data_IF_526170700973
#
_entry.id   IF_526170700973
#
_cell.length_a   1.000
_cell.length_b   1.000
_cell.length_c   1.000
_cell.angle_alpha   90.00
_cell.angle_beta   90.00
_cell.angle_gamma   90.00
#
_symmetry.space_group_name_H-M   'P 1'
#
loop_
_entity.id
_entity.type
_entity.pdbx_description
1 polymer ?
#
# COMPACT_ATOMS: atom_id res chain seq x y z
N UNK A 1 -18.78 -23.97 -15.29
CA UNK A 1 -18.77 -22.38 -15.78
C UNK A 1 -17.53 -21.76 -15.94
N UNK A 2 -16.83 -21.62 -16.19
CA UNK A 2 -15.10 -20.46 -15.49
C UNK A 2 -15.85 -19.56 -15.39
N UNK A 3 -15.78 -18.90 -13.66
CA UNK A 3 -15.89 -17.24 -13.31
C UNK A 3 -15.72 -16.62 -14.39
N UNK A 4 -16.56 -15.55 -14.05
CA UNK A 4 -16.23 -14.46 -15.49
C UNK A 4 -14.61 -13.27 -15.18
N UNK A 5 -14.24 -13.89 -13.92
CA UNK A 5 -13.06 -13.43 -13.98
C UNK A 5 -11.96 -14.33 -14.28
N UNK A 6 -11.96 -15.10 -14.56
CA UNK A 6 -11.00 -16.02 -15.08
C UNK A 6 -10.87 -15.48 -16.82
N UNK A 7 -12.42 -15.57 -17.06
CA UNK A 7 -12.48 -15.44 -18.14
C UNK A 7 -12.06 -14.16 -19.40
N UNK A 8 -12.38 -13.06 -18.21
CA UNK A 8 -11.63 -11.79 -18.51
C UNK A 8 -10.14 -12.11 -18.56
N UNK A 9 -9.45 -12.26 -17.84
CA UNK A 9 -8.12 -12.60 -17.66
C UNK A 9 -7.40 -13.29 -19.39
N UNK A 10 -8.19 -14.18 -19.45
CA UNK A 10 -8.43 -15.30 -20.83
C UNK A 10 -8.15 -14.17 -22.20
N UNK A 11 -9.41 -13.33 -21.89
CA UNK A 11 -9.11 -12.13 -23.07
C UNK A 11 -8.10 -11.33 -23.20
N UNK A 12 -7.39 -11.18 -22.07
CA UNK A 12 -6.55 -9.88 -21.79
C UNK A 12 -5.06 -10.58 -21.95
N UNK A 13 -5.03 -11.98 -22.05
CA UNK A 13 -3.61 -12.60 -22.12
C UNK A 13 -3.76 -13.00 -23.77
N UNK A 14 -4.62 -13.44 -24.37
CA UNK A 14 -5.31 -13.81 -25.39
C UNK A 14 -4.70 -12.30 -26.49
N UNK A 15 -4.96 -11.09 -25.91
CA UNK A 15 -4.46 -9.72 -26.84
C UNK A 15 -3.06 -9.45 -26.59
N UNK A 16 -2.28 -9.97 -26.15
CA UNK A 16 -0.84 -10.07 -26.18
C UNK A 16 -0.60 -8.85 -25.47
N UNK A 17 -1.24 -7.75 -25.01
CA UNK A 17 -0.81 -6.37 -24.61
C UNK A 17 0.05 -6.47 -23.42
N UNK A 18 0.14 -7.27 -22.85
CA UNK A 18 0.75 -7.13 -21.03
C UNK A 18 1.85 -6.87 -21.43
N UNK A 19 2.71 -6.11 -20.79
CA UNK A 19 4.10 -5.65 -20.58
C UNK A 19 4.39 -7.35 -20.75
N UNK A 20 5.48 -7.37 -21.36
CA UNK A 20 6.51 -8.81 -20.65
C UNK A 20 7.36 -8.88 -19.67
N UNK A 21 7.22 -7.83 -18.89
CA UNK A 21 8.03 -7.77 -17.77
C UNK A 21 7.38 -8.07 -16.64
N UNK A 22 5.54 -8.14 -16.76
CA UNK A 22 4.85 -8.76 -15.50
C UNK A 22 4.87 -10.49 -16.19
N UNK A 23 5.00 -10.64 -14.81
CA UNK A 23 4.72 -11.97 -14.35
C UNK A 23 3.33 -11.58 -13.37
N UNK A 24 2.47 -10.65 -13.68
CA UNK A 24 1.25 -10.45 -13.13
C UNK A 24 0.42 -11.48 -13.08
N UNK A 25 0.24 -12.85 -12.03
CA UNK A 25 -0.97 -13.09 -12.13
C UNK A 25 -2.49 -11.97 -12.11
N UNK A 26 -3.09 -11.72 -13.18
CA UNK A 26 -4.23 -11.94 -13.34
C UNK A 26 -5.37 -12.49 -12.69
N UNK A 27 -5.35 -13.41 -12.07
CA UNK A 27 -6.05 -14.07 -11.61
C UNK A 27 -6.82 -13.88 -10.16
N UNK A 28 -7.82 -13.26 -10.29
CA UNK A 28 -8.51 -13.02 -9.28
C UNK A 28 -9.25 -13.90 -8.38
N UNK A 29 -8.62 -14.74 -7.79
CA UNK A 29 -8.95 -16.01 -7.27
C UNK A 29 -9.68 -15.60 -5.83
N UNK A 30 -8.87 -14.68 -4.41
CA UNK A 30 -9.58 -13.81 -3.69
C UNK A 30 -10.42 -13.12 -3.62
N UNK A 31 -11.15 -12.47 -2.92
CA UNK A 31 -12.10 -11.12 -2.35
C UNK A 31 -11.14 -9.92 -2.68
N UNK A 32 -10.11 -9.87 -1.90
CA UNK A 32 -8.88 -8.91 -1.29
C UNK A 32 -7.52 -9.75 -2.36
N UNK A 33 -7.14 -8.79 -2.98
CA UNK A 33 -5.75 -9.61 -4.05
C UNK A 33 -4.76 -8.16 -3.80
N UNK A 34 -3.90 -8.13 -2.87
CA UNK A 34 -2.76 -7.27 -2.62
C UNK A 34 -1.45 -7.94 -3.51
N UNK A 35 -1.31 -6.93 -4.90
CA UNK A 35 0.28 -6.58 -5.09
C UNK A 35 1.11 -5.81 -5.02
N UNK A 36 2.56 -6.06 -4.57
CA UNK A 36 3.28 -5.27 -3.96
C UNK A 36 4.29 -5.17 -4.96
N UNK A 37 5.37 -4.86 -5.23
CA UNK A 37 6.39 -4.95 -6.47
C UNK A 37 7.42 -3.41 -6.61
N UNK A 38 8.52 -3.53 -7.27
CA UNK A 38 9.21 -2.51 -7.42
C UNK A 38 8.68 -1.46 -7.92
N UNK A 39 9.04 -0.34 -8.06
CA UNK A 39 8.57 0.60 -9.30
C UNK A 39 8.61 0.37 -10.36
N UNK A 40 7.62 1.11 -11.95
CA UNK A 40 7.89 0.24 -13.35
C UNK A 40 7.73 -0.48 -13.79
N UNK A 41 7.21 -1.28 -12.52
CA UNK A 41 6.65 -2.91 -12.86
C UNK A 41 5.67 -3.28 -14.20
N UNK A 42 4.80 -2.46 -14.19
CA UNK A 42 3.60 -1.91 -14.75
C UNK A 42 2.19 -2.57 -14.57
N UNK A 43 2.33 -2.75 -12.54
CA UNK A 43 1.28 -3.12 -11.97
C UNK A 43 -0.31 -2.47 -12.68
N UNK A 44 -0.06 -0.92 -12.38
CA UNK A 44 -1.55 -0.48 -12.78
C UNK A 44 -1.52 -0.21 -14.29
N UNK A 45 -1.04 -0.39 -15.11
CA UNK A 45 -0.99 -0.50 -16.89
C UNK A 45 -1.57 -2.09 -16.75
N UNK A 46 -0.95 -3.11 -16.11
CA UNK A 46 -1.71 -4.18 -16.30
C UNK A 46 -3.03 -4.18 -15.80
N UNK A 47 -3.35 -3.93 -14.74
CA UNK A 47 -5.03 -3.75 -14.03
C UNK A 47 -5.94 -2.64 -15.03
N UNK A 48 -5.28 -1.83 -15.59
CA UNK A 48 -6.06 -0.47 -16.57
C UNK A 48 -6.45 -1.29 -17.78
N UNK A 49 -5.73 -2.42 -18.12
CA UNK A 49 -5.90 -3.34 -19.48
C UNK A 49 -7.21 -3.83 -19.20
N UNK A 50 -6.71 -4.44 -17.78
CA UNK A 50 -8.00 -5.82 -17.18
C UNK A 50 -9.47 -5.17 -17.18
N UNK A 51 -9.29 -3.98 -16.56
CA UNK A 51 -10.62 -3.23 -16.51
C UNK A 51 -11.36 -2.41 -17.30
N UNK A 52 -10.43 -2.24 -18.74
CA UNK A 52 -11.13 -2.19 -20.43
C UNK A 52 -11.60 -3.58 -20.23
N UNK A 53 -10.74 -4.40 -20.53
CA UNK A 53 -11.51 -5.64 -21.08
C UNK A 53 -12.61 -6.19 -20.45
N UNK A 54 -13.05 -6.14 -18.60
CA UNK A 54 -13.89 -6.48 -18.00
C UNK A 54 -15.02 -5.45 -18.45
N UNK A 55 -14.70 -4.47 -18.58
CA UNK A 55 -15.71 -3.42 -19.20
C UNK A 55 -16.20 -3.78 -20.61
N UNK A 56 -15.46 -3.63 -21.86
CA UNK A 56 -16.15 -4.62 -22.82
C UNK A 56 -17.05 -5.70 -23.30
N UNK A 57 -16.74 -6.92 -21.94
CA UNK A 57 -17.14 -8.02 -22.14
C UNK A 57 -18.23 -8.10 -21.17
N UNK A 58 -18.06 -7.54 -20.00
CA UNK A 58 -19.72 -7.61 -18.77
C UNK A 58 -20.16 -6.35 -18.49
N UNK A 59 -19.69 -5.45 -19.04
CA UNK A 59 -20.03 -3.80 -18.94
C UNK A 59 -19.80 -3.45 -17.31
N UNK A 60 -18.64 -3.85 -16.63
CA UNK A 60 -18.00 -3.91 -15.25
C UNK A 60 -17.43 -2.28 -14.83
N UNK A 61 -17.79 -1.80 -14.57
CA UNK A 61 -17.43 -0.38 -14.44
C UNK A 61 -16.54 -0.01 -13.34
N UNK A 62 -14.89 -0.08 -13.72
CA UNK A 62 -13.70 -0.34 -12.36
C UNK A 62 -13.76 1.38 -11.50
N UNK A 63 -13.80 0.86 -10.25
CA UNK A 63 -13.53 1.87 -9.42
C UNK A 63 -11.52 2.51 -9.18
N UNK A 64 -11.72 3.00 -9.55
CA UNK A 64 -9.94 3.40 -9.33
C UNK A 64 -9.94 4.61 -8.30
N UNK A 65 -9.12 3.38 -7.28
CA UNK A 65 -8.84 4.51 -5.95
C UNK A 65 -7.83 5.06 -5.43
N UNK A 66 -7.29 6.18 -5.07
CA UNK A 66 -5.91 6.79 -5.03
C UNK A 66 -6.45 7.24 -3.30
N UNK A 67 -5.40 7.54 -2.14
CA UNK A 67 -5.51 8.20 -0.91
C UNK A 67 -6.35 9.67 -0.87
N UNK A 68 -5.27 10.17 -1.43
CA UNK A 68 -5.67 11.55 -1.60
C UNK A 68 -6.34 12.04 -2.86
N UNK A 69 -7.35 12.84 -2.88
CA UNK A 69 -7.79 13.79 -4.22
C UNK A 69 -6.92 14.51 -5.19
N UNK A 70 -6.12 14.88 -4.64
CA UNK A 70 -4.72 15.94 -5.34
C UNK A 70 -4.18 15.08 -6.20
N UNK A 71 -4.44 13.32 -6.22
CA UNK A 71 -3.58 12.50 -6.96
C UNK A 71 -4.71 11.86 -8.11
N UNK A 72 -5.68 12.54 -8.17
CA UNK A 72 -6.59 12.11 -9.44
C UNK A 72 -7.04 13.63 -10.01
N UNK A 73 -6.29 14.54 -10.01
CA UNK A 73 -6.20 15.69 -10.32
C UNK A 73 -5.99 14.95 -11.96
N UNK A 74 -6.89 15.88 -12.90
CA UNK A 74 -6.64 15.98 -14.58
C UNK A 74 -5.34 15.76 -15.02
N UNK A 75 -4.54 16.38 -14.77
CA UNK A 75 -3.01 16.19 -15.03
C UNK A 75 -2.19 14.97 -14.68
N UNK A 76 -2.41 14.30 -13.28
CA UNK A 76 -2.03 13.39 -12.96
C UNK A 76 -2.61 12.28 -13.45
N UNK A 77 -3.73 12.25 -13.38
CA UNK A 77 -4.85 10.85 -13.86
C UNK A 77 -4.67 10.49 -15.05
N UNK A 78 -4.04 11.42 -16.21
CA UNK A 78 -4.42 11.44 -17.45
C UNK A 78 -3.20 10.47 -17.61
N UNK A 79 -2.16 10.32 -17.05
CA UNK A 79 -0.71 9.61 -17.25
C UNK A 79 -0.51 8.59 -17.24
N UNK A 80 -1.73 8.16 -16.50
CA UNK A 80 -1.70 6.61 -15.85
C UNK A 80 -2.18 5.94 -17.17
N UNK A 81 -2.78 6.60 -18.37
CA UNK A 81 -3.29 5.75 -19.32
C UNK A 81 -2.44 5.99 -20.87
N UNK A 82 -1.20 6.65 -20.82
CA UNK A 82 -0.71 7.91 -21.55
C UNK A 82 0.41 5.99 -22.51
N UNK A 83 0.54 4.70 -21.57
CA UNK A 83 1.48 3.55 -21.69
C UNK A 83 0.58 2.80 -22.88
N UNK A 84 -0.54 3.23 -22.63
CA UNK A 84 -1.83 2.37 -22.96
C UNK A 84 -1.90 2.64 -24.74
N UNK A 85 -2.21 4.21 -24.40
CA UNK A 85 -2.92 5.04 -25.35
C UNK A 85 -1.39 5.16 -26.86
N UNK A 86 0.18 5.47 -26.24
CA UNK A 86 0.99 5.67 -27.25
C UNK A 86 0.92 3.88 -27.81
N UNK A 87 1.27 2.78 -27.10
CA UNK A 87 1.49 1.74 -27.44
C UNK A 87 0.12 1.05 -29.09
N UNK A 88 -0.99 2.36 -28.69
CA UNK A 88 -2.18 1.74 -29.35
C UNK A 88 -3.00 0.38 -29.08
N UNK A 89 -2.82 -0.19 -27.42
CA UNK A 89 -3.48 -0.89 -27.06
C UNK A 89 -4.92 -0.67 -26.57
N UNK A 90 -5.51 0.47 -26.89
CA UNK A 90 -6.80 0.71 -26.74
C UNK A 90 -7.51 0.19 -28.07
N UNK A 91 -6.70 0.67 -29.28
CA UNK A 91 -7.39 -0.21 -30.71
C UNK A 91 -7.63 -1.56 -30.86
N UNK A 92 -5.61 -2.48 -30.25
CA UNK A 92 -5.71 -3.81 -29.85
C UNK A 92 -7.10 -4.59 -29.04
N UNK A 93 -7.49 -4.01 -27.68
CA UNK A 93 -8.57 -4.39 -26.87
C UNK A 93 -9.26 -3.87 -27.28
N UNK A 94 -9.99 -2.82 -28.06
CA UNK A 94 -11.50 -2.80 -29.16
C UNK A 94 -11.80 -3.23 -30.17
N UNK A 95 -10.50 -4.27 -30.99
CA UNK A 95 -10.90 -4.95 -32.28
C UNK A 95 -11.11 -3.43 -32.87
N UNK A 96 -10.10 -2.23 -32.59
CA UNK A 96 -10.37 -0.78 -33.92
C UNK A 96 -11.72 -0.41 -33.94
N UNK A 97 -12.62 -0.45 -32.60
CA UNK A 97 -13.84 0.14 -32.25
C UNK A 97 -13.70 1.47 -31.57
N UNK A 98 -12.45 1.83 -30.61
CA UNK A 98 -11.87 3.12 -30.26
C UNK A 98 -10.34 3.03 -30.42
N UNK A 99 -9.86 4.14 -30.63
CA UNK A 99 -8.74 4.67 -30.40
C UNK A 99 -7.69 5.28 -29.52
N UNK A 100 -8.90 5.44 -28.39
CA UNK A 100 -8.06 6.77 -27.67
C UNK A 100 -8.67 6.71 -26.06
N UNK A 101 -8.57 7.31 -24.99
CA UNK A 101 -9.35 7.32 -24.13
C UNK A 101 -9.37 8.88 -23.26
N UNK A 102 -10.60 9.30 -23.29
CA UNK A 102 -10.53 10.78 -22.63
C UNK A 102 -11.33 10.69 -21.13
N UNK A 103 -11.33 11.80 -20.42
CA UNK A 103 -11.25 11.62 -18.82
C UNK A 103 -12.44 12.98 -18.76
N UNK A 104 -13.30 12.22 -18.49
CA UNK A 104 -14.46 13.56 -18.24
C UNK A 104 -14.49 13.92 -17.20
N UNK A 105 -13.97 15.34 -16.26
CA UNK A 105 -13.52 15.86 -15.43
C UNK A 105 -14.79 15.91 -14.77
N UNK A 106 -16.50 16.51 -14.77
CA UNK A 106 -17.13 16.60 -14.00
C UNK A 106 -18.11 15.47 -13.72
N UNK A 107 -17.43 14.03 -14.28
CA UNK A 107 -17.99 12.96 -13.68
C UNK A 107 -17.10 12.10 -13.02
N UNK A 108 -15.84 12.90 -12.71
CA UNK A 108 -14.71 11.74 -12.59
C UNK A 108 -14.88 10.36 -12.98
N UNK A 109 -14.80 10.37 -14.66
CA UNK A 109 -14.74 9.25 -15.19
C UNK A 109 -13.84 9.32 -16.62
N UNK A 110 -13.21 8.16 -16.97
CA UNK A 110 -12.48 7.56 -18.03
C UNK A 110 -13.92 6.89 -19.47
N UNK A 111 -13.82 7.24 -20.57
CA UNK A 111 -14.58 6.61 -21.57
C UNK A 111 -13.34 6.78 -22.59
N UNK A 112 -13.63 5.28 -23.07
CA UNK A 112 -12.99 4.92 -24.65
C UNK A 112 -13.91 5.90 -25.02
N UNK A 113 -12.78 6.40 -26.34
CA UNK A 113 -13.22 7.14 -27.50
C UNK A 113 -12.65 7.04 -28.66
N UNK A 114 -12.88 7.37 -29.77
CA UNK A 114 -12.10 8.30 -31.30
C UNK A 114 -11.57 9.56 -31.21
N UNK A 115 -10.47 9.17 -31.44
CA UNK A 115 -9.72 10.53 -31.53
C UNK A 115 -8.90 10.73 -32.99
N UNK A 116 -9.09 12.01 -33.93
CA UNK A 116 -8.68 12.16 -34.66
C UNK A 116 -8.01 13.61 -34.77
N UNK A 117 -7.01 13.97 -35.56
CA UNK A 117 -6.04 14.81 -34.97
C UNK A 117 -5.96 15.94 -34.01
N UNK A 118 -6.04 15.11 -32.70
CA UNK A 118 -6.10 15.46 -31.53
C UNK A 118 -7.29 16.10 -30.77
N UNK A 119 -8.85 15.88 -31.46
CA UNK A 119 -10.17 16.05 -31.11
C UNK A 119 -10.79 14.86 -31.00
N UNK A 120 -11.28 14.75 -30.11
CA UNK A 120 -12.61 13.94 -29.53
C UNK A 120 -13.53 13.84 -30.46
N UNK A 121 -14.03 12.67 -31.30
CA UNK A 121 -14.79 12.82 -32.69
C UNK A 121 -15.93 11.88 -32.05
N UNK A 122 -16.20 10.67 -31.36
CA UNK A 122 -17.12 10.13 -30.77
C UNK A 122 -16.62 9.35 -29.37
N UNK A 123 -17.49 9.40 -28.35
CA UNK A 123 -17.31 8.78 -27.10
C UNK A 123 -18.22 7.78 -26.64
N UNK A 124 -17.73 6.90 -26.40
CA UNK A 124 -18.67 5.57 -25.53
C UNK A 124 -19.46 6.60 -24.55
N UNK A 125 -20.91 5.46 -24.67
CA UNK A 125 -22.09 6.34 -23.57
C UNK A 125 -21.96 5.82 -22.24
N UNK A 126 -21.38 4.88 -22.00
CA UNK A 126 -21.15 4.63 -20.06
C UNK A 126 -19.64 4.10 -20.26
N UNK A 127 -18.61 5.56 -19.19
CA UNK A 127 -17.55 5.60 -18.77
C UNK A 127 -17.13 3.58 -18.11
N UNK A 128 -16.15 3.53 -18.12
CA UNK A 128 -15.45 2.31 -18.14
C UNK A 128 -14.86 2.24 -16.68
N UNK A 129 -14.06 3.02 -16.48
CA UNK A 129 -13.34 3.62 -15.06
C UNK A 129 -14.30 5.01 -14.41
N UNK A 130 -14.04 4.87 -13.17
CA UNK A 130 -14.70 5.96 -12.02
C UNK A 130 -13.02 6.33 -10.97
N UNK A 131 -12.96 7.17 -11.20
CA UNK A 131 -11.86 8.04 -9.98
C UNK A 131 -12.66 8.46 -9.09
N UNK A 132 -11.79 7.98 -8.02
CA UNK A 132 -12.54 8.27 -6.34
C UNK A 132 -11.15 8.59 -5.14
N UNK A 133 -11.43 9.18 -4.21
CA UNK A 133 -10.33 9.21 -3.00
C UNK A 133 -10.89 8.98 -2.42
N UNK A 134 -10.21 8.04 -0.89
CA UNK A 134 -10.30 8.02 0.27
C UNK A 134 -10.70 9.33 0.94
N UNK A 135 -9.81 10.47 1.00
CA UNK A 135 -9.92 11.30 1.71
C UNK A 135 -11.35 12.36 1.47
N UNK A 136 -11.96 11.57 0.58
CA UNK A 136 -13.40 12.23 0.08
C UNK A 136 -14.44 10.94 0.41
N UNK A 137 -14.38 10.16 0.75
CA UNK A 137 -15.17 8.94 0.78
C UNK A 137 -16.33 9.30 1.41
N UNK A 138 -16.69 10.45 2.50
CA UNK A 138 -18.06 10.92 2.64
C UNK A 138 -18.84 11.66 1.86
N UNK A 139 -18.32 12.52 0.94
CA UNK A 139 -18.72 13.07 -0.10
C UNK A 139 -19.97 12.01 -1.08
N UNK A 140 -19.51 10.39 -1.26
CA UNK A 140 -19.82 9.75 -2.20
C UNK A 140 -21.03 9.03 -1.30
N UNK A 141 -20.93 9.17 0.26
CA UNK A 141 -21.88 8.24 0.65
C UNK A 141 -23.61 8.78 0.52
N UNK A 142 -23.65 9.96 -0.31
CA UNK A 142 -24.82 10.58 -0.07
C UNK A 142 -25.32 10.52 -1.82
N UNK A 143 -25.94 9.45 -1.99
CA UNK A 143 -26.08 9.43 -3.44
C UNK A 143 -25.73 8.63 -4.76
N UNK A 144 -24.47 8.36 -4.06
CA UNK A 144 -23.50 7.47 -5.71
C UNK A 144 -23.99 5.92 -5.31
N UNK A 145 -24.75 6.06 -6.92
CA UNK A 145 -25.39 4.52 -7.12
C UNK A 145 -25.04 3.90 -8.38
N UNK A 146 -23.62 3.03 -8.29
CA UNK A 146 -23.03 1.99 -9.25
C UNK A 146 -24.02 0.58 -9.10
N UNK A 147 -24.36 0.75 -10.71
CA UNK A 147 -24.78 -0.80 -10.73
C UNK A 147 -24.02 -2.10 -10.91
N UNK A 148 -22.48 -1.51 -11.07
CA UNK A 148 -21.61 -2.54 -11.96
C UNK A 148 -20.37 -2.28 -11.13
N UNK A 149 -19.99 -1.91 -10.35
CA UNK A 149 -19.13 -1.65 -9.77
C UNK A 149 -18.34 -2.97 -8.73
N UNK A 150 -18.16 -3.64 -9.60
CA UNK A 150 -17.62 -5.11 -9.23
C UNK A 150 -16.25 -5.64 -9.09
N UNK A 151 -15.03 -4.49 -9.73
CA UNK A 151 -13.90 -4.48 -9.54
C UNK A 151 -13.92 -3.05 -9.29
N UNK A 152 -12.54 -2.99 -7.99
CA UNK A 152 -11.96 -2.09 -7.11
C UNK A 152 -10.50 -1.77 -7.35
N UNK A 153 -10.16 -1.30 -7.92
CA UNK A 153 -8.68 -0.76 -7.72
C UNK A 153 -8.03 0.47 -6.92
N UNK A 154 -7.06 0.09 -5.70
CA UNK A 154 -6.86 1.04 -4.94
C UNK A 154 -5.12 1.03 -5.49
N UNK A 155 -4.67 1.80 -6.31
CA UNK A 155 -3.49 2.07 -6.31
C UNK A 155 -2.89 3.17 -5.24
N UNK A 156 -1.22 2.82 -5.34
CA UNK A 156 -0.88 2.85 -4.14
C UNK A 156 -0.99 2.96 -2.96
N UNK A 157 -1.27 1.83 -2.39
CA UNK A 157 -2.15 1.98 -1.31
C UNK A 157 -0.83 2.44 0.20
N UNK A 158 0.34 1.68 -0.01
CA UNK A 158 1.68 2.02 0.94
C UNK A 158 1.98 3.87 0.59
N UNK A 159 1.93 4.10 1.36
CA UNK A 159 2.33 6.12 1.42
C UNK A 159 3.40 6.18 3.06
N UNK A 160 4.25 7.24 2.97
CA UNK A 160 4.86 7.69 3.79
C UNK A 160 4.20 8.06 4.50
N UNK A 161 3.14 8.18 4.72
CA UNK A 161 1.91 8.99 5.50
C UNK A 161 0.37 8.28 5.20
N UNK A 162 0.61 7.02 6.17
CA UNK A 162 -0.65 6.78 6.97
C UNK A 162 -1.63 7.81 7.28
N UNK A 163 -2.89 7.95 7.13
CA UNK A 163 -3.47 8.64 7.81
C UNK A 163 -4.34 7.73 9.11
N UNK A 164 -4.50 7.87 10.18
CA UNK A 164 -5.28 7.26 11.05
C UNK A 164 -6.23 6.89 10.78
N UNK A 165 -6.94 5.80 10.28
CA UNK A 165 -8.38 5.28 10.18
C UNK A 165 -8.94 5.17 8.55
N UNK A 166 -7.45 5.58 7.75
CA UNK A 166 -7.75 5.52 6.54
C UNK A 166 -8.14 3.80 5.85
N UNK A 167 -7.95 2.46 6.45
CA UNK A 167 -8.06 2.08 5.99
C UNK A 167 -9.90 1.48 6.42
N UNK A 168 -10.72 2.28 7.72
CA UNK A 168 -11.67 1.98 7.92
C UNK A 168 -12.42 3.22 7.17
N UNK A 169 -12.07 4.20 6.14
CA UNK A 169 -12.30 5.14 5.38
C UNK A 169 -12.45 4.53 4.25
N UNK A 170 -11.68 3.81 3.57
CA UNK A 170 -10.98 2.90 2.76
C UNK A 170 -12.29 1.67 2.74
N UNK A 171 -12.99 0.83 3.80
CA UNK A 171 -14.04 0.08 3.88
C UNK A 171 -15.29 0.34 3.88
N UNK A 172 -15.37 1.77 4.34
CA UNK A 172 -16.43 2.62 4.54
C UNK A 172 -17.22 2.75 2.66
N UNK A 173 -15.79 3.10 2.16
CA UNK A 173 -16.12 3.61 0.32
C UNK A 173 -16.36 2.72 -0.35
N UNK A 174 -16.24 1.06 -0.36
CA UNK A 174 -15.85 0.03 -0.52
C UNK A 174 -17.37 -0.43 -0.27
N UNK A 175 -17.55 -0.54 0.73
CA UNK A 175 -19.31 -0.55 1.21
C UNK A 175 -20.39 -0.01 0.14
N UNK A 176 -19.79 1.53 -0.16
CA UNK A 176 -20.85 2.41 -0.36
C UNK A 176 -20.82 1.69 -2.35
N UNK A 177 -19.80 1.39 -2.29
CA UNK A 177 -19.68 0.69 -4.18
C UNK A 177 -20.02 -0.50 -4.22
N UNK A 178 -19.90 -1.24 -3.50
CA UNK A 178 -20.64 -2.83 -3.20
C UNK A 178 -21.52 -3.19 -3.13
N UNK A 179 -22.30 -2.25 -2.51
CA UNK A 179 -23.76 -2.14 -1.95
C UNK A 179 -24.20 -3.80 -2.24
N UNK A 180 -24.19 -4.95 -1.27
CA UNK A 180 -24.17 -6.29 -1.17
C UNK A 180 -24.34 -6.90 -2.55
N UNK A 181 -23.37 -6.47 -3.50
CA UNK A 181 -22.97 -7.92 -4.94
C UNK A 181 -21.99 -8.43 -4.03
N UNK A 182 -22.34 -9.45 -4.55
CA UNK A 182 -21.73 -11.01 -3.99
C UNK A 182 -20.48 -11.10 -4.34
N UNK A 183 -19.65 -10.53 -5.49
CA UNK A 183 -18.90 -10.88 -6.27
C UNK A 183 -17.94 -9.90 -6.96
N UNK A 184 -17.29 -9.02 -5.95
CA UNK A 184 -16.87 -7.80 -6.10
C UNK A 184 -15.51 -8.02 -5.99
N UNK A 185 -14.56 -7.76 -6.38
CA UNK A 185 -13.09 -7.85 -6.37
C UNK A 185 -12.33 -6.63 -6.06
N UNK A 186 -11.44 -7.08 -5.17
CA UNK A 186 -10.82 -5.48 -4.69
C UNK A 186 -9.24 -6.10 -4.78
N UNK A 187 -8.37 -5.03 -5.60
CA UNK A 187 -6.99 -4.81 -6.11
C UNK A 187 -6.26 -4.06 -4.88
N UNK A 188 -5.32 -4.54 -4.55
CA UNK A 188 -4.53 -3.30 -4.05
C UNK A 188 -3.29 -3.31 -5.08
N UNK A 189 -2.69 -2.09 -5.19
CA UNK A 189 -1.47 -2.52 -6.03
C UNK A 189 -0.40 -1.15 -5.22
N UNK A 190 0.91 -1.52 -4.41
CA UNK A 190 1.72 -0.77 -4.18
C UNK A 190 2.88 -0.92 -4.70
N UNK A 191 4.58 -0.23 -4.58
CA UNK A 191 5.64 -0.28 -4.47
C UNK A 191 5.89 -0.58 -2.94
N UNK A 192 7.32 -1.56 -3.21
CA UNK A 192 8.09 -2.10 -2.24
C UNK A 192 8.98 -0.63 -1.40
N UNK A 193 8.17 0.06 -0.96
CA UNK A 193 8.33 1.36 -0.14
C UNK A 193 8.67 0.53 1.31
N UNK A 194 7.71 0.35 2.00
CA UNK A 194 7.71 0.61 3.31
C UNK A 194 6.92 -1.26 3.62
N UNK A 195 7.29 -2.07 4.55
CA UNK A 195 7.21 -3.43 5.10
C UNK A 195 6.33 -2.93 5.97
N UNK A 196 6.01 -1.92 6.58
CA UNK A 196 5.12 -1.44 7.84
C UNK A 196 4.23 -0.42 7.81
N UNK A 197 3.35 -0.77 6.30
CA UNK A 197 2.36 -0.11 6.26
C UNK A 197 1.36 -0.53 7.19
N UNK A 198 0.58 0.25 7.64
CA UNK A 198 -1.07 -0.43 8.70
C UNK A 198 -1.68 -1.15 7.86
N UNK A 199 -1.92 -1.08 6.25
CA UNK A 199 -2.56 -1.68 5.39
C UNK A 199 -2.38 -3.41 5.48
N UNK A 200 -1.06 -3.95 6.02
CA UNK A 200 -0.47 -5.07 5.89
C UNK A 200 -0.65 -5.77 7.82
N UNK A 201 -1.01 -4.97 8.65
CA UNK A 201 -1.33 -5.23 10.00
C UNK A 201 -3.32 -5.50 9.59
N UNK A 202 -4.22 -4.36 8.91
CA UNK A 202 -5.36 -4.91 8.81
C UNK A 202 -5.74 -6.19 7.68
N UNK A 203 -4.71 -6.37 7.08
CA UNK A 203 -5.13 -7.30 6.10
C UNK A 203 -4.50 -8.65 6.83
N UNK A 204 -3.79 -8.33 8.30
CA UNK A 204 -3.44 -9.58 8.93
C UNK A 204 -2.11 -10.11 8.11
N UNK A 205 -1.26 -9.68 7.13
CA UNK A 205 -0.24 -10.22 6.63
C UNK A 205 0.71 -9.92 6.85
N UNK A 206 1.53 -9.41 8.39
CA UNK A 206 2.42 -8.81 8.08
C UNK A 206 3.41 -9.61 8.98
N UNK A 207 3.37 -10.66 9.72
CA UNK A 207 4.66 -12.00 9.13
C UNK A 207 5.16 -12.18 8.13
N UNK A 208 4.17 -12.79 7.06
CA UNK A 208 4.52 -12.48 5.83
C UNK A 208 5.36 -11.76 5.20
N UNK A 209 4.89 -10.48 5.01
CA UNK A 209 5.38 -9.53 4.89
C UNK A 209 6.60 -8.78 5.00
N UNK A 210 7.51 -9.58 6.20
CA UNK A 210 8.60 -9.03 7.18
C UNK A 210 9.76 -9.80 6.90
N UNK A 211 8.89 -10.92 5.91
CA UNK A 211 10.34 -12.14 5.12
C UNK A 211 9.77 -12.35 3.73
N UNK A 212 9.11 -11.78 3.37
CA UNK A 212 8.57 -11.72 2.08
C UNK A 212 9.44 -11.97 0.72
N UNK A 213 9.99 -12.15 -0.69
CA UNK A 213 11.17 -11.92 -1.22
C UNK A 213 10.37 -12.05 -2.53
N UNK A 214 10.94 -11.42 -3.95
CA UNK A 214 9.95 -11.17 -4.82
C UNK A 214 9.87 -12.53 -5.18
N UNK A 215 8.47 -13.13 -6.08
CA UNK A 215 7.95 -14.36 -5.89
C UNK A 215 7.42 -14.61 -4.93
N UNK A 216 7.35 -14.52 -3.75
CA UNK A 216 6.58 -15.20 -3.02
C UNK A 216 5.39 -14.67 -2.62
N UNK A 217 4.08 -15.59 -2.15
CA UNK A 217 2.36 -15.45 -2.16
C UNK A 217 2.10 -16.23 -1.04
N UNK A 218 1.33 -15.39 -0.89
CA UNK A 218 -0.01 -16.33 0.27
C UNK A 218 -0.99 -16.06 0.22
N UNK A 219 -2.14 -17.04 0.49
CA UNK A 219 -3.69 -17.19 0.12
C UNK A 219 -4.29 -17.82 1.09
N UNK A 220 -5.28 -17.05 2.09
CA UNK A 220 -6.00 -17.41 3.69
C UNK A 220 -6.50 -16.69 3.62
N UNK A 221 -7.67 -16.95 4.91
CA UNK A 221 -9.01 -16.65 5.41
C UNK A 221 -9.34 -16.03 6.47
N UNK A 222 -9.75 -14.53 5.97
CA UNK A 222 -9.62 -13.73 7.77
C UNK A 222 -11.66 -14.51 8.07
N UNK A 223 -11.90 -15.00 9.18
CA UNK A 223 -13.14 -14.93 10.15
C UNK A 223 -13.53 -13.82 9.98
N UNK A 224 -14.61 -13.30 9.64
CA UNK A 224 -15.50 -12.19 9.81
C UNK A 224 -16.42 -12.33 11.21
N UNK A 225 -16.84 -11.60 12.37
CA UNK A 225 -17.53 -11.60 13.92
C UNK A 225 -18.87 -11.72 13.36
N UNK A 226 -19.60 -11.79 12.14
CA UNK A 226 -20.94 -12.01 12.12
C UNK A 226 -20.86 -13.47 11.35
N UNK A 227 -20.00 -14.38 11.30
CA UNK A 227 -20.15 -15.41 10.50
C UNK A 227 -19.52 -15.34 9.02
N UNK A 228 -18.79 -16.44 8.47
CA UNK A 228 -18.33 -16.49 7.15
C UNK A 228 -16.60 -15.81 7.26
N UNK A 229 -16.24 -15.82 5.67
CA UNK A 229 -14.82 -15.54 6.20
C UNK A 229 -14.42 -14.71 5.02
N UNK A 230 -13.62 -13.73 4.65
CA UNK A 230 -13.15 -13.07 3.43
C UNK A 230 -11.47 -13.85 2.92
N UNK A 231 -11.63 -13.67 2.05
CA UNK A 231 -10.36 -14.61 1.21
C UNK A 231 -9.48 -13.76 0.88
N UNK A 232 -8.23 -13.50 1.19
CA UNK A 232 -6.81 -12.44 0.85
C UNK A 232 -5.88 -13.40 0.19
N UNK A 233 -5.92 -12.73 -0.96
CA UNK A 233 -4.26 -12.58 -1.68
C UNK A 233 -3.46 -12.19 -1.39
N UNK A 234 -1.97 -12.52 -1.31
CA UNK A 234 -0.75 -11.33 -1.19
C UNK A 234 0.23 -11.93 -1.96
N UNK A 235 1.04 -10.78 -2.84
CA UNK A 235 1.90 -11.20 -3.35
C UNK A 235 3.11 -10.35 -3.94
N UNK A 236 4.49 -10.54 -3.79
CA UNK A 236 4.99 -9.52 -3.97
C UNK A 236 6.03 -10.24 -5.38
N UNK A 237 5.53 -9.36 -6.14
CA UNK A 237 5.94 -9.78 -7.11
C UNK A 237 7.49 -9.89 -7.75
N UNK A 238 8.00 -10.42 -8.17
CA UNK A 238 9.27 -11.01 -9.23
C UNK A 238 9.68 -10.04 -9.72
N UNK A 239 10.66 -9.47 -9.29
CA UNK A 239 11.06 -8.36 -10.80
C UNK A 239 12.32 -9.07 -11.66
N UNK A 240 12.10 -8.94 -13.12
CA UNK A 240 13.13 -9.57 -14.07
C UNK A 240 13.69 -8.51 -14.60
N UNK A 241 14.84 -8.05 -13.93
CA UNK A 241 15.50 -6.83 -14.64
C UNK A 241 16.25 -7.20 -16.21
N UNK A 242 16.06 -6.71 -17.26
CA UNK A 242 16.77 -6.60 -18.36
C UNK A 242 18.05 -6.07 -18.45
N UNK A 243 18.53 -6.24 -19.42
CA UNK A 243 19.99 -5.65 -19.48
C UNK A 243 19.98 -4.76 -19.95
N UNK A 244 18.64 -3.95 -20.32
CA UNK A 244 18.57 -1.79 -20.66
C UNK A 244 18.63 -1.32 -19.53
N UNK A 245 17.35 -2.34 -18.58
CA UNK A 245 17.32 -1.53 -17.22
C UNK A 245 18.17 -1.42 -16.04
N UNK A 246 18.94 -2.70 -15.99
CA UNK A 246 20.74 -2.62 -15.81
C UNK A 246 21.40 -1.43 -15.86
N UNK A 247 21.65 -1.26 -17.38
CA UNK A 247 22.90 -0.24 -17.24
C UNK A 247 22.00 0.88 -16.96
N UNK A 248 20.72 1.13 -17.31
CA UNK A 248 20.32 2.41 -17.43
C UNK A 248 20.24 2.72 -15.50
N UNK A 249 20.37 1.97 -14.93
CA UNK A 249 20.22 2.10 -12.79
C UNK A 249 21.49 2.28 -12.89
N UNK A 250 22.45 1.39 -13.08
CA UNK A 250 23.96 1.21 -13.31
C UNK A 250 24.53 3.37 -13.45
N UNK A 251 24.19 3.69 -14.70
CA UNK A 251 24.21 4.91 -15.28
C UNK A 251 23.65 6.16 -14.45
N UNK A 252 22.34 6.01 -13.64
CA UNK A 252 21.51 7.16 -13.34
C UNK A 252 21.44 6.87 -11.81
N UNK A 253 21.43 5.89 -10.93
CA UNK A 253 21.00 5.75 -9.60
C UNK A 253 22.17 4.60 -8.80
N UNK A 254 23.53 4.85 -9.09
CA UNK A 254 24.66 4.00 -8.59
C UNK A 254 25.27 5.01 -7.40
N UNK A 255 24.44 5.47 -6.87
CA UNK A 255 24.09 6.48 -5.21
C UNK A 255 24.44 5.06 -4.12
N UNK A 256 24.71 5.20 -3.20
CA UNK A 256 24.92 4.40 -2.11
C UNK A 256 24.00 4.96 -0.99
N UNK A 257 22.61 4.93 -1.37
CA UNK A 257 21.58 5.25 -0.82
C UNK A 257 20.70 4.15 -0.60
N UNK A 258 20.03 3.29 0.33
CA UNK A 258 18.93 1.82 0.42
C UNK A 258 17.43 2.53 0.02
N UNK A 259 17.55 3.82 -0.03
CA UNK A 259 16.14 4.23 -0.58
C UNK A 259 16.08 4.16 -1.88
N UNK A 260 17.17 4.05 -2.79
CA UNK A 260 17.04 3.95 -4.13
C UNK A 260 16.67 2.41 -4.23
N UNK A 261 16.68 1.77 -3.63
CA UNK A 261 16.44 -0.15 -3.95
C UNK A 261 15.10 -0.01 -4.68
N UNK A 262 14.07 0.23 -3.69
CA UNK A 262 12.37 0.39 -4.40
C UNK A 262 12.98 0.88 -6.20
N UNK A 263 13.86 1.64 -6.40
CA UNK A 263 13.65 2.62 -7.96
C UNK A 263 14.28 1.77 -8.68
N UNK A 264 15.14 1.07 -8.26
CA UNK A 264 16.22 0.20 -9.07
C UNK A 264 16.04 -0.58 -9.25
N UNK A 265 14.68 -1.76 -8.63
CA UNK A 265 14.74 -3.35 -8.86
C UNK A 265 15.49 -3.75 -8.00
N UNK A 266 15.96 -3.16 -6.82
CA UNK A 266 16.96 -4.13 -5.81
C UNK A 266 16.34 -4.44 -4.60
N UNK A 267 14.89 -4.70 -4.40
CA UNK A 267 14.03 -4.85 -3.55
C UNK A 267 13.47 -3.91 -2.90
N UNK A 268 13.15 -3.85 -1.02
CA UNK A 268 12.59 -3.51 -0.31
C UNK A 268 13.41 -1.79 -0.16
N UNK A 269 12.69 -0.43 -0.43
CA UNK A 269 12.92 0.78 0.56
C UNK A 269 13.08 0.36 1.96
N UNK A 270 13.94 -0.30 2.46
CA UNK A 270 13.95 -0.76 3.80
C UNK A 270 14.57 0.79 4.69
N UNK A 271 14.09 1.41 5.47
CA UNK A 271 14.71 1.72 6.70
C UNK A 271 15.74 0.54 7.29
N UNK A 272 16.95 0.56 6.79
CA UNK A 272 17.78 -0.25 7.86
C UNK A 272 17.87 0.40 9.32
N UNK A 273 16.92 -0.13 9.71
CA UNK A 273 17.07 0.54 11.35
C UNK A 273 18.03 -0.37 11.72
N UNK A 274 19.07 0.61 12.75
CA UNK A 274 19.98 0.06 14.00
C UNK A 274 20.11 -1.24 14.22
N UNK A 275 20.80 -1.92 14.06
CA UNK A 275 20.35 -3.60 14.61
C UNK A 275 21.85 -3.67 15.73
N UNK A 276 21.50 -4.14 16.54
CA UNK A 276 23.23 -4.25 17.32
C UNK A 276 24.26 -4.88 16.78
N UNK A 277 25.31 -4.26 16.40
CA UNK A 277 26.32 -5.00 15.99
C UNK A 277 27.16 -5.25 16.88
N UNK A 278 27.16 -5.49 17.99
CA UNK A 278 28.18 -5.36 19.54
C UNK A 278 27.38 -5.68 20.42
N UNK A 279 28.16 -6.51 21.72
CA UNK A 279 27.67 -6.69 22.81
C UNK A 279 27.56 -5.17 23.43
N UNK A 280 26.72 -5.16 24.58
CA UNK A 280 26.41 -4.11 25.28
C UNK A 280 25.46 -4.50 26.63
N UNK A 281 25.69 -3.79 27.37
CA UNK A 281 25.45 -3.62 28.84
C UNK A 281 24.10 -2.89 29.24
N UNK A 282 22.99 -3.56 29.56
CA UNK A 282 21.58 -2.97 29.64
C UNK A 282 21.82 -2.38 31.27
N UNK A 283 21.66 -1.03 31.50
CA UNK A 283 21.43 0.09 32.45
C UNK A 283 20.05 0.16 33.26
N UNK A 284 19.70 0.19 32.58
CA UNK A 284 17.99 0.55 32.80
C UNK A 284 16.81 -0.17 32.20
N UNK A 285 15.91 -0.77 32.75
CA UNK A 285 15.14 -1.93 31.77
C UNK A 285 13.59 -1.62 32.05
N UNK A 286 12.80 -0.87 32.84
CA UNK A 286 11.59 -0.27 33.74
C UNK A 286 10.51 0.81 32.68
N UNK A 287 11.06 0.63 31.31
CA UNK A 287 10.85 1.40 30.30
C UNK A 287 9.65 0.76 29.15
N UNK A 288 8.68 1.48 28.83
CA UNK A 288 7.88 0.46 27.99
C UNK A 288 7.07 1.46 26.99
N UNK A 289 6.37 1.13 25.68
CA UNK A 289 5.96 1.63 25.21
C UNK A 289 4.66 0.53 24.85
N UNK A 290 3.63 0.77 25.23
CA UNK A 290 1.96 0.37 24.85
C UNK A 290 1.67 1.10 23.46
N UNK A 291 1.91 0.63 22.61
CA UNK A 291 1.48 0.83 21.01
C UNK A 291 0.48 -0.65 20.39
N UNK A 292 -0.89 0.02 19.61
CA UNK A 292 -1.50 -0.91 18.66
C UNK A 292 -1.75 -2.22 19.98
N UNK A 293 -2.04 -2.33 21.09
CA UNK A 293 -2.00 -3.30 21.96
C UNK A 293 -1.28 -4.69 22.36
N UNK A 294 0.23 -4.16 21.72
CA UNK A 294 1.29 -4.38 21.77
C UNK A 294 2.08 -3.46 22.87
N UNK A 295 3.06 -4.30 23.17
CA UNK A 295 4.13 -4.07 24.64
C UNK A 295 5.86 -4.00 23.53
N UNK A 296 6.45 -3.21 24.16
CA UNK A 296 7.43 -2.92 23.56
C UNK A 296 8.61 -2.51 24.56
N UNK A 297 9.84 -3.27 25.25
CA UNK A 297 10.56 -2.65 25.89
C UNK A 297 11.71 -1.61 25.65
N UNK A 298 12.10 -0.41 25.74
CA UNK A 298 12.75 0.87 25.15
C UNK A 298 13.95 0.90 27.06
N UNK A 299 14.86 -0.42 26.28
CA UNK A 299 15.87 -0.10 27.60
C UNK A 299 17.17 0.57 27.12
N UNK A 300 17.37 1.27 28.35
CA UNK A 300 18.90 1.98 28.29
C UNK A 300 20.25 1.13 28.56
N UNK A 301 20.86 1.54 27.46
CA UNK A 301 22.08 0.58 27.11
C UNK A 301 23.54 1.30 27.09
N UNK A 302 24.69 0.65 27.39
CA UNK A 302 25.69 1.42 27.07
C UNK A 302 26.38 0.46 26.00
N UNK A 303 26.58 0.61 24.94
CA UNK A 303 27.58 0.11 23.68
C UNK A 303 29.31 -0.35 24.51
N UNK A 304 30.00 -0.92 23.75
CA UNK A 304 31.07 -1.40 23.80
C UNK A 304 31.87 0.14 23.67
N UNK A 305 31.93 0.88 22.78
CA UNK A 305 32.38 1.96 22.84
C UNK A 305 32.44 3.15 24.13
N UNK A 306 31.17 2.66 24.98
CA UNK A 306 31.41 3.47 25.59
C UNK A 306 29.91 4.21 25.95
N UNK A 307 29.57 4.39 24.71
CA UNK A 307 28.04 5.31 24.25
C UNK A 307 26.73 4.68 24.63
N UNK A 308 26.13 5.82 25.16
CA UNK A 308 24.65 5.39 25.98
C UNK A 308 23.61 5.49 24.88
N UNK A 309 22.39 4.65 24.41
CA UNK A 309 21.30 5.08 23.51
C UNK A 309 20.45 3.84 24.34
N UNK A 310 19.16 3.53 23.32
CA UNK A 310 18.29 2.84 23.35
C UNK A 310 18.08 1.48 22.68
N UNK A 311 17.60 0.72 23.20
CA UNK A 311 17.63 -0.79 22.78
C UNK A 311 16.32 -0.48 23.10
N UNK A 312 15.02 -1.21 21.71
CA UNK A 312 13.98 -1.28 21.88
C UNK A 312 13.76 -2.90 21.30
N UNK A 313 13.01 -3.81 21.72
CA UNK A 313 12.84 -4.91 21.91
C UNK A 313 11.07 -4.97 21.97
N UNK A 314 10.68 -6.41 21.38
CA UNK A 314 9.54 -6.36 21.64
C UNK A 314 9.22 -7.28 23.32
N UNK A 315 8.12 -7.05 23.80
CA UNK A 315 7.63 -7.25 25.18
C UNK A 315 6.48 -8.26 25.25
N UNK A 316 6.38 -9.25 25.59
CA UNK A 316 5.15 -10.15 25.77
C UNK A 316 3.93 -10.29 27.04
N UNK A 317 4.27 -9.41 28.21
CA UNK A 317 3.02 -8.96 29.30
C UNK A 317 2.99 -7.99 29.25
N UNK A 318 2.34 -7.87 30.06
CA UNK A 318 1.85 -6.41 30.67
C UNK A 318 3.12 -5.61 31.80
N UNK A 319 3.72 -4.88 31.27
CA UNK A 319 4.86 -4.25 32.78
C UNK A 319 3.91 -4.12 34.13
N UNK A 320 4.76 -4.28 35.15
CA UNK A 320 4.35 -4.36 36.34
C UNK A 320 4.11 -3.24 36.87
N UNK A 321 3.91 -2.86 38.64
CA UNK A 321 2.81 -1.72 38.76
C UNK A 321 4.25 -0.24 38.96
N UNK A 322 5.63 -0.35 38.46
CA UNK A 322 6.08 0.43 39.02
C UNK A 322 6.90 0.78 37.39
N UNK A 323 6.11 0.30 36.19
CA UNK A 323 6.80 0.57 34.97
C UNK A 323 6.66 2.00 34.47
N UNK A 324 7.21 2.66 33.77
CA UNK A 324 7.27 3.73 33.48
C UNK A 324 6.41 3.72 31.68
N UNK A 325 5.49 4.22 31.33
CA UNK A 325 4.48 3.65 30.09
C UNK A 325 4.73 4.64 29.28
N UNK A 326 4.83 4.60 27.90
CA UNK A 326 4.72 5.68 26.70
C UNK A 326 3.41 4.46 26.17
N UNK A 327 2.12 5.48 25.80
CA UNK A 327 0.91 4.79 24.80
C UNK A 327 0.35 5.67 23.90
N UNK A 328 -0.02 5.12 22.82
CA UNK A 328 -1.06 5.83 21.62
C UNK A 328 -2.42 6.40 22.62
N UNK A 329 -2.64 5.07 23.66
CA UNK A 329 -3.88 5.37 24.91
C UNK A 329 -3.86 5.80 26.01
N UNK A 330 -3.28 7.03 26.10
CA UNK A 330 -2.84 7.28 27.12
C UNK A 330 -3.88 7.54 28.67
N UNK A 331 -3.50 6.25 29.55
CA UNK A 331 -4.47 6.78 30.56
C UNK A 331 -4.09 7.38 31.64
N UNK A 332 -4.82 9.09 31.88
CA UNK A 332 -4.46 10.19 32.45
C UNK A 332 -4.18 9.03 34.33
N UNK A 333 -5.54 8.30 34.27
CA UNK A 333 -5.52 7.92 36.28
C UNK A 333 -4.73 7.16 36.39
N UNK A 334 -3.53 6.63 35.34
CA UNK A 334 -2.49 5.48 35.75
C UNK A 334 -1.76 6.28 35.50
N UNK A 335 -0.57 6.09 37.18
CA UNK A 335 0.59 7.17 36.97
C UNK A 335 1.37 6.06 36.27
N UNK A 336 1.65 5.35 35.94
CA UNK A 336 2.61 4.81 35.48
C UNK A 336 2.51 5.07 33.74
N UNK A 337 1.31 5.92 33.30
CA UNK A 337 1.28 6.68 31.74
C UNK A 337 2.28 7.88 31.61
N UNK A 338 3.02 7.67 31.05
CA UNK A 338 3.67 9.38 30.41
C UNK A 338 3.33 9.49 29.29
N UNK A 339 3.21 11.19 28.78
CA UNK A 339 3.49 11.90 27.88
C UNK A 339 4.45 12.03 26.96
N UNK A 340 4.77 11.71 25.92
CA UNK A 340 5.58 12.44 24.92
C UNK A 340 5.82 13.38 24.68
N UNK A 341 4.25 14.21 24.74
CA UNK A 341 3.42 15.55 24.01
C UNK A 341 3.77 16.50 24.61
N UNK A 342 3.06 15.94 25.70
CA UNK A 342 3.14 17.03 27.05
C UNK A 342 4.14 16.97 28.02
N UNK A 343 4.23 18.10 28.87
CA UNK A 343 5.06 17.81 30.20
C UNK A 343 6.39 17.01 30.04
N UNK A 344 7.25 17.01 28.78
CA UNK A 344 8.79 16.41 28.69
C UNK A 344 9.78 16.49 29.87
N UNK A 345 10.12 15.38 30.53
CA UNK A 345 11.49 15.44 31.19
C UNK A 345 12.77 15.39 30.36
N UNK A 346 13.41 15.42 31.18
CA UNK A 346 15.09 15.32 30.53
C UNK A 346 15.29 14.19 30.22
N UNK A 347 14.57 12.95 30.59
CA UNK A 347 14.92 11.67 29.61
C UNK A 347 14.12 11.49 28.67
N UNK A 348 12.71 12.27 28.34
CA UNK A 348 11.90 12.09 27.34
C UNK A 348 12.80 12.96 26.29
N UNK A 349 13.43 14.12 26.59
CA UNK A 349 14.11 15.66 25.62
C UNK A 349 15.35 14.76 25.20
N UNK A 350 15.64 13.29 25.94
CA UNK A 350 16.93 12.70 25.63
C UNK A 350 16.74 11.36 24.41
N UNK A 351 15.52 10.98 24.80
CA UNK A 351 14.85 10.03 23.62
C UNK A 351 14.27 10.31 22.62
N UNK A 352 13.89 11.97 22.43
CA UNK A 352 13.42 11.97 21.31
C UNK A 352 14.69 12.24 20.13
N UNK A 353 15.84 13.39 20.89
CA UNK A 353 17.23 13.52 20.32
C UNK A 353 17.92 12.62 19.77
N UNK A 354 17.44 11.57 20.34
CA UNK A 354 18.77 9.83 20.01
C UNK A 354 18.09 9.29 18.92
N UNK A 355 16.12 9.71 18.82
CA UNK A 355 15.14 9.39 17.92
C UNK A 355 15.93 10.20 16.41
N UNK A 356 15.28 11.50 16.74
CA UNK A 356 15.89 12.14 16.13
C UNK A 356 17.14 12.45 15.10
N UNK A 357 18.22 11.82 15.82
CA UNK A 357 19.94 11.52 15.25
C UNK A 357 19.93 10.37 14.81
N UNK A 358 18.87 9.05 14.86
CA UNK A 358 18.94 8.31 14.06
C UNK A 358 19.62 7.46 14.92
N UNK A 359 19.95 7.18 16.71
CA UNK A 359 20.68 6.88 17.00
C UNK A 359 20.16 6.01 18.44
N UNK A 360 19.28 5.20 17.96
CA UNK A 360 18.42 3.94 18.55
C UNK A 360 18.77 3.01 17.98
N UNK A 361 19.06 1.73 18.53
CA UNK A 361 19.17 0.14 18.53
C UNK A 361 17.72 -0.83 18.89
N UNK A 362 17.44 -1.49 17.73
CA UNK A 362 16.66 -2.31 17.71
C UNK A 362 16.22 -3.66 17.28
N UNK A 363 15.84 -4.52 17.87
CA UNK A 363 15.46 -5.83 17.83
C UNK A 363 15.49 -6.84 16.65
N UNK A 364 14.54 -5.84 15.98
CA UNK A 364 13.99 -6.23 14.66
C UNK A 364 13.91 -4.72 14.14
N UNK A 365 13.55 -5.05 12.29
CA UNK A 365 12.65 -3.91 11.80
C UNK A 365 11.32 -3.79 12.48
N UNK A 366 10.42 -4.49 12.87
CA UNK A 366 9.40 -4.24 13.26
C UNK A 366 9.73 -3.49 14.32
N UNK A 367 10.07 -3.45 15.37
CA UNK A 367 10.28 -2.60 16.31
C UNK A 367 10.81 -1.24 15.84
N UNK A 368 11.77 -1.17 15.08
CA UNK A 368 12.06 0.21 14.47
C UNK A 368 10.83 1.04 14.04
N UNK A 369 9.85 0.36 12.99
CA UNK A 369 8.78 0.85 12.59
C UNK A 369 7.94 1.33 13.34
N UNK A 370 7.44 0.37 14.25
CA UNK A 370 6.73 0.74 14.93
C UNK A 370 7.09 1.86 16.27
N UNK A 371 8.11 2.12 16.27
CA UNK A 371 8.40 2.85 17.75
C UNK A 371 8.49 4.75 16.65
N UNK A 372 9.33 4.59 15.66
CA UNK A 372 8.98 5.58 14.45
C UNK A 372 7.85 6.10 14.22
N UNK A 373 6.79 5.35 14.29
CA UNK A 373 5.16 5.59 13.91
C UNK A 373 4.90 6.19 15.24
N UNK A 374 5.28 5.57 16.42
CA UNK A 374 4.63 6.02 17.65
C UNK A 374 5.31 7.50 17.79
N UNK A 375 6.59 7.59 17.53
CA UNK A 375 7.17 9.01 17.70
C UNK A 375 6.19 10.00 16.48
N UNK A 376 6.29 9.68 15.41
CA UNK A 376 5.62 10.52 14.17
C UNK A 376 4.64 10.75 14.81
N UNK A 377 3.64 10.32 14.98
CA UNK A 377 2.06 10.16 15.36
C UNK A 377 2.11 11.38 16.32
N UNK A 378 2.91 11.32 17.57
CA UNK A 378 2.83 12.01 18.38
C UNK A 378 2.51 13.77 18.17
N UNK A 379 2.85 14.11 16.87
CA UNK A 379 2.65 15.62 16.29
C UNK A 379 1.34 15.95 16.38
#
# INVERSE_FOLDING_TARGET
MLNRWRQIEKEVVKAGVIPAEINTPLGLNATWNCYVSDRSNGKTTSWLIYAIKAYLKYGIVTHYIRSNRSMITQSAIMTIFNVIISNNYVSILTNNKWNSIVYMRNEHKFYLCNRNDGQVNDIDATGFLMCMSIDKADEYKSGYQCDTGDLIIFDEFINTYYKRGEFVKFCDLISTIIRKRPDCKIVMLANTILRTSEYFDELECREFIDHAEGGDKIDYEIPCISGGSTSVHVEILAIKLDNNRKIFNAKYFSFHNPLLNSITGAGWAIHNYTHPSERFKTLYRNIFLEYKNKWYSLNVIQLECGRYTIFVAPHTKEPKNDAYIYSDNYNVFDKRYHSLKHDKNNFDIWLLNRFYSDDIIYANNTCGSIFSDFILNLR
#
